data_IF_430204894718
#
_entry.id   IF_430204894718
#
_cell.length_a   1.000
_cell.length_b   1.000
_cell.length_c   1.000
_cell.angle_alpha   90.00
_cell.angle_beta   90.00
_cell.angle_gamma   90.00
#
_symmetry.space_group_name_H-M   'P 1'
#
loop_
_entity.id
_entity.type
_entity.pdbx_description
1 polymer ?
#
# COMPACT_ATOMS: atom_id res chain seq x y z
N UNK A 1 -21.66 35.72 -31.11
CA UNK A 1 -20.88 35.59 -30.10
C UNK A 1 -21.54 35.68 -28.58
N UNK A 2 -22.48 35.85 -28.16
CA UNK A 2 -23.54 36.22 -27.11
C UNK A 2 -24.17 34.66 -26.65
N UNK A 3 -24.42 33.89 -27.89
CA UNK A 3 -25.16 32.66 -27.53
C UNK A 3 -24.39 31.51 -27.40
N UNK A 4 -23.19 31.47 -28.13
CA UNK A 4 -22.10 30.69 -27.60
C UNK A 4 -21.87 30.75 -26.27
N UNK A 5 -21.57 31.96 -25.54
CA UNK A 5 -20.63 31.78 -24.16
C UNK A 5 -21.99 31.09 -23.12
N UNK A 6 -23.27 31.02 -23.79
CA UNK A 6 -24.18 30.93 -22.89
C UNK A 6 -24.39 29.20 -23.06
N UNK A 7 -24.21 28.96 -24.28
CA UNK A 7 -24.31 27.15 -24.48
C UNK A 7 -22.90 26.66 -23.72
N UNK A 8 -21.85 27.15 -23.14
CA UNK A 8 -20.44 26.76 -23.09
C UNK A 8 -21.15 26.73 -21.67
N UNK A 9 -21.54 28.44 -20.89
CA UNK A 9 -21.96 28.34 -19.59
C UNK A 9 -22.90 27.30 -18.92
N UNK A 10 -23.92 26.74 -19.75
CA UNK A 10 -24.85 25.53 -19.75
C UNK A 10 -23.76 24.29 -19.94
N UNK A 11 -23.09 24.17 -20.76
CA UNK A 11 -22.33 22.69 -20.69
C UNK A 11 -21.82 23.06 -18.99
N UNK A 12 -20.98 23.66 -18.93
CA UNK A 12 -20.49 23.69 -17.65
C UNK A 12 -21.03 23.47 -16.25
N UNK A 13 -22.36 24.13 -16.44
CA UNK A 13 -23.44 23.53 -15.52
C UNK A 13 -23.95 22.45 -15.45
N UNK A 14 -24.66 21.90 -16.22
CA UNK A 14 -24.85 20.74 -16.39
C UNK A 14 -23.77 19.72 -16.28
N UNK A 15 -22.09 19.98 -16.15
CA UNK A 15 -21.52 19.07 -15.85
C UNK A 15 -21.08 19.25 -14.19
N UNK A 16 -21.23 20.45 -13.27
CA UNK A 16 -21.33 20.60 -12.64
C UNK A 16 -22.32 19.88 -11.51
N UNK A 17 -23.49 19.86 -12.43
CA UNK A 17 -25.06 19.14 -11.27
C UNK A 17 -24.48 17.77 -11.33
N UNK A 18 -23.49 17.71 -12.61
CA UNK A 18 -23.51 15.40 -12.67
C UNK A 18 -22.32 15.36 -11.27
N UNK A 19 -21.42 16.11 -11.58
CA UNK A 19 -20.29 15.99 -10.19
C UNK A 19 -21.25 16.33 -8.68
N UNK A 20 -21.62 17.26 -8.59
CA UNK A 20 -22.72 17.29 -7.32
C UNK A 20 -23.38 15.87 -7.20
N UNK A 21 -24.19 15.43 -8.10
CA UNK A 21 -25.30 13.97 -8.03
C UNK A 21 -23.95 12.97 -7.64
N UNK A 22 -22.54 13.06 -8.17
CA UNK A 22 -21.88 12.43 -7.44
C UNK A 22 -20.98 12.06 -6.47
N UNK A 23 -21.12 13.15 -5.88
CA UNK A 23 -20.37 13.42 -4.41
C UNK A 23 -21.27 12.81 -3.54
N UNK A 24 -23.08 13.22 -3.73
CA UNK A 24 -23.45 13.04 -2.90
C UNK A 24 -23.95 11.09 -3.06
N UNK A 25 -23.52 10.46 -4.11
CA UNK A 25 -23.78 9.25 -3.69
C UNK A 25 -22.26 8.41 -3.14
N UNK A 26 -21.29 8.87 -3.42
CA UNK A 26 -20.22 9.05 -2.54
C UNK A 26 -20.07 8.90 -1.06
N UNK A 27 -20.80 9.68 -0.54
CA UNK A 27 -21.04 9.95 0.85
C UNK A 27 -21.68 9.00 1.40
N UNK A 28 -22.90 8.38 0.78
CA UNK A 28 -24.24 7.40 1.07
C UNK A 28 -23.38 5.86 1.03
N UNK A 29 -22.55 5.63 0.48
CA UNK A 29 -21.31 4.32 0.30
C UNK A 29 -20.73 4.27 1.36
N UNK A 30 -19.77 5.19 1.49
CA UNK A 30 -19.18 5.27 3.02
C UNK A 30 -19.62 5.18 4.66
N UNK A 31 -21.11 5.15 4.26
CA UNK A 31 -21.88 4.71 5.62
C UNK A 31 -22.20 3.72 5.83
N UNK A 32 -22.40 3.05 5.09
CA UNK A 32 -22.68 1.56 5.10
C UNK A 32 -20.98 0.65 5.25
N UNK A 33 -19.78 1.52 5.19
CA UNK A 33 -18.68 0.62 5.76
C UNK A 33 -18.30 0.96 7.06
N UNK A 34 -18.75 1.94 7.58
CA UNK A 34 -18.82 2.33 8.68
C UNK A 34 -19.17 1.05 10.17
N UNK A 35 -19.99 0.34 9.69
CA UNK A 35 -20.47 -0.36 11.19
C UNK A 35 -19.78 -1.72 11.18
N UNK A 36 -18.82 -2.14 10.30
CA UNK A 36 -17.63 -3.37 10.32
C UNK A 36 -16.36 -2.70 11.43
N UNK A 37 -16.95 -3.16 12.95
CA UNK A 37 -15.96 -3.13 13.61
C UNK A 37 -14.28 -1.73 13.29
N UNK A 38 -14.75 -0.98 14.48
CA UNK A 38 -13.53 -0.23 14.49
C UNK A 38 -12.58 -0.90 15.73
N UNK A 39 -11.50 -1.58 15.11
CA UNK A 39 -10.47 -1.43 15.49
C UNK A 39 -10.02 -0.26 15.23
N UNK A 40 -9.10 0.26 16.30
CA UNK A 40 -8.69 1.14 16.26
C UNK A 40 -6.80 1.45 15.70
N UNK A 41 -7.30 0.56 14.03
CA UNK A 41 -5.75 1.15 13.14
C UNK A 41 -5.63 2.84 13.40
N UNK A 42 -4.42 3.05 13.81
CA UNK A 42 -3.64 4.82 13.29
C UNK A 42 -4.26 5.16 12.19
N UNK A 43 -4.91 6.32 11.84
CA UNK A 43 -4.61 6.56 10.46
C UNK A 43 -3.36 6.72 10.12
N UNK A 44 -3.42 6.56 8.76
CA UNK A 44 -2.06 6.83 7.77
C UNK A 44 -1.37 7.77 8.01
N UNK A 45 -2.15 9.03 8.50
CA UNK A 45 -1.90 10.46 8.40
C UNK A 45 -1.26 10.91 9.75
N UNK A 46 -0.75 9.91 10.51
CA UNK A 46 -0.34 9.99 11.97
C UNK A 46 0.89 9.24 11.87
N UNK A 47 1.39 8.55 11.04
CA UNK A 47 2.58 8.02 10.54
C UNK A 47 3.38 8.80 9.64
N UNK A 48 3.86 10.15 10.99
CA UNK A 48 5.10 11.17 9.96
C UNK A 48 5.97 9.87 10.16
N UNK A 49 7.03 9.94 8.89
CA UNK A 49 8.47 9.37 8.32
C UNK A 49 8.98 9.65 9.74
N UNK A 50 9.75 8.84 10.58
CA UNK A 50 10.54 8.92 11.68
C UNK A 50 11.61 9.30 10.99
N UNK A 51 12.33 10.52 11.15
CA UNK A 51 13.37 11.14 10.47
C UNK A 51 14.69 9.83 10.98
N UNK A 52 15.00 9.10 10.03
CA UNK A 52 16.46 8.23 10.25
C UNK A 52 17.36 9.13 10.78
N UNK A 53 17.46 9.05 12.29
CA UNK A 53 18.60 9.74 13.18
C UNK A 53 19.74 8.26 12.36
N UNK A 54 20.58 9.40 11.59
CA UNK A 54 21.62 8.26 11.55
C UNK A 54 22.68 7.88 12.84
N UNK A 55 22.04 7.04 13.80
CA UNK A 55 22.37 6.46 14.43
C UNK A 55 23.11 4.88 14.41
N UNK A 56 23.96 4.84 13.68
CA UNK A 56 24.74 3.30 13.44
C UNK A 56 25.32 2.74 14.65
N UNK A 57 24.13 2.32 14.87
CA UNK A 57 24.36 1.49 15.77
C UNK A 57 25.66 0.49 16.48
N UNK A 58 26.70 1.00 16.02
CA UNK A 58 27.79 0.20 16.00
C UNK A 58 27.76 -0.35 17.50
N UNK A 59 27.65 -1.79 17.84
CA UNK A 59 27.66 -2.71 18.73
C UNK A 59 28.78 -2.85 19.00
N UNK A 60 29.49 -1.86 19.62
CA UNK A 60 30.80 -2.99 20.50
C UNK A 60 30.26 -1.71 21.97
N UNK A 61 30.02 -2.68 22.46
CA UNK A 61 29.24 -2.42 24.16
C UNK A 61 29.93 -3.94 24.63
N UNK A 62 31.01 -3.92 24.99
CA UNK A 62 31.25 -5.18 26.35
C UNK A 62 30.05 -6.05 26.39
N UNK A 63 30.51 -7.05 26.80
CA UNK A 63 29.26 -8.42 27.37
C UNK A 63 29.18 -8.01 28.82
N UNK A 64 28.63 -7.26 29.58
CA UNK A 64 28.09 -6.82 30.87
C UNK A 64 27.24 -5.92 31.36
N UNK A 65 25.85 -6.32 30.34
CA UNK A 65 24.51 -6.24 30.46
C UNK A 65 23.92 -6.75 29.99
N UNK A 66 23.59 -7.99 30.95
CA UNK A 66 22.50 -8.95 30.63
C UNK A 66 21.05 -7.96 31.27
N UNK A 67 20.18 -7.69 30.14
CA UNK A 67 19.17 -7.00 30.40
C UNK A 67 17.85 -8.14 30.09
N UNK A 68 17.78 -8.20 31.43
CA UNK A 68 16.18 -9.03 31.58
C UNK A 68 15.28 -8.90 30.34
N UNK A 69 15.20 -8.98 29.53
CA UNK A 69 14.00 -8.34 28.60
C UNK A 69 12.76 -9.95 29.07
N UNK A 70 11.75 -9.12 29.16
CA UNK A 70 10.82 -10.12 29.06
C UNK A 70 9.70 -10.74 27.85
N UNK A 71 9.32 -11.42 27.95
CA UNK A 71 8.57 -12.16 26.79
C UNK A 71 7.93 -11.06 26.17
N UNK A 72 7.01 -10.22 26.85
CA UNK A 72 5.99 -9.10 26.43
C UNK A 72 6.56 -7.80 25.54
N UNK A 73 8.13 -7.86 26.23
CA UNK A 73 8.50 -6.57 25.71
C UNK A 73 9.29 -7.02 24.60
N UNK A 74 9.89 -8.63 24.28
CA UNK A 74 10.50 -8.71 23.04
C UNK A 74 8.91 -9.21 21.70
N UNK A 75 7.74 -8.99 21.94
CA UNK A 75 6.51 -9.34 20.90
C UNK A 75 6.52 -7.60 20.72
N UNK A 76 6.62 -7.00 21.87
CA UNK A 76 6.00 -5.34 21.54
C UNK A 76 7.02 -4.53 20.86
N UNK A 77 8.46 -4.75 20.60
CA UNK A 77 9.26 -4.69 20.33
C UNK A 77 9.54 -5.04 18.80
N UNK A 78 9.02 -6.18 18.38
CA UNK A 78 9.10 -7.23 17.37
C UNK A 78 7.49 -6.64 16.47
N UNK A 79 6.55 -6.53 17.20
CA UNK A 79 5.53 -5.57 16.57
C UNK A 79 5.85 -4.19 16.02
N UNK A 80 6.50 -3.26 16.67
CA UNK A 80 6.91 -2.01 16.42
C UNK A 80 7.85 -1.98 15.23
N UNK A 81 8.92 -2.58 15.42
CA UNK A 81 10.46 -2.93 14.26
C UNK A 81 10.68 -3.68 13.27
N UNK A 82 9.15 -4.74 13.46
CA UNK A 82 9.27 -5.93 12.30
C UNK A 82 9.25 -5.80 10.76
N UNK A 83 10.03 -5.48 9.51
CA UNK A 83 9.53 -5.37 8.66
C UNK A 83 8.94 -5.87 7.74
N UNK A 84 8.70 -6.99 7.73
CA UNK A 84 7.30 -7.84 7.49
C UNK A 84 6.00 -7.56 7.54
N UNK A 85 5.85 -7.27 8.97
CA UNK A 85 4.65 -6.14 9.48
C UNK A 85 4.62 -4.65 8.66
N UNK A 86 5.67 -3.79 8.67
CA UNK A 86 5.40 -2.43 7.85
C UNK A 86 4.87 -2.94 6.77
N UNK A 87 5.85 -3.89 5.61
CA UNK A 87 5.29 -4.58 4.27
C UNK A 87 3.92 -5.07 3.87
N UNK A 88 3.37 -5.52 5.26
CA UNK A 88 2.25 -5.84 5.14
C UNK A 88 0.84 -4.88 5.29
N UNK A 89 1.35 -3.97 5.67
CA UNK A 89 0.54 -2.92 6.11
C UNK A 89 0.75 -1.91 4.59
N UNK A 90 1.83 -1.28 4.47
CA UNK A 90 1.86 -1.09 3.30
C UNK A 90 0.72 -1.49 2.13
N UNK A 91 0.84 -2.89 2.16
CA UNK A 91 0.13 -3.85 1.04
C UNK A 91 -1.25 -3.48 1.21
N UNK A 92 -1.49 -3.16 2.35
CA UNK A 92 -3.05 -2.76 2.92
C UNK A 92 -3.02 -1.74 1.99
N UNK A 93 -2.51 -0.41 2.48
CA UNK A 93 -2.55 0.58 1.88
C UNK A 93 -2.44 0.62 0.52
N UNK A 94 -2.01 0.28 -0.23
CA UNK A 94 -1.42 -0.08 -1.90
C UNK A 94 -2.72 -0.70 -2.08
N UNK A 95 -3.31 -1.58 -1.68
CA UNK A 95 -4.99 -2.15 -2.26
C UNK A 95 -6.23 -1.00 -1.99
N UNK A 96 -6.26 -0.41 -0.94
CA UNK A 96 -7.08 1.03 -0.66
C UNK A 96 -6.99 1.97 -1.57
N UNK A 97 -5.78 2.36 -2.32
CA UNK A 97 -5.18 2.69 -3.09
C UNK A 97 -5.70 2.61 -4.44
N UNK A 98 -5.82 1.06 -4.82
CA UNK A 98 -5.76 0.97 -6.17
C UNK A 98 -7.87 0.99 -5.97
N UNK A 99 -8.35 0.63 -4.41
CA UNK A 99 -10.19 1.01 -4.95
C UNK A 99 -10.35 2.69 -5.32
N UNK A 100 -9.63 3.60 -5.11
CA UNK A 100 -9.29 4.63 -5.67
C UNK A 100 -9.43 4.66 -7.04
N UNK A 101 -8.69 4.15 -7.35
CA UNK A 101 -8.13 4.38 -9.11
C UNK A 101 -9.35 3.74 -9.41
N UNK A 102 -9.76 2.63 -9.61
CA UNK A 102 -11.00 2.78 -10.02
C UNK A 102 -12.09 2.72 -10.18
N UNK A 103 -12.52 3.78 -9.28
CA UNK A 103 -12.96 5.00 -8.72
C UNK A 103 -13.11 6.28 -9.53
N UNK A 104 -11.88 6.60 -10.00
CA UNK A 104 -11.48 7.87 -10.76
C UNK A 104 -11.57 6.97 -12.36
N UNK A 105 -11.92 6.30 -12.95
CA UNK A 105 -12.90 5.80 -14.30
C UNK A 105 -13.93 6.95 -14.23
N UNK A 106 -14.87 7.11 -13.25
CA UNK A 106 -15.91 7.50 -12.63
C UNK A 106 -15.58 9.24 -13.17
N UNK A 107 -14.60 9.54 -13.35
CA UNK A 107 -13.76 11.38 -13.51
C UNK A 107 -13.68 11.43 -14.97
N UNK A 108 -13.51 12.59 -15.26
CA UNK A 108 -13.29 12.72 -16.94
C UNK A 108 -11.92 12.83 -16.62
N UNK A 109 -11.32 12.21 -17.64
CA UNK A 109 -9.91 11.73 -18.09
C UNK A 109 -9.56 12.81 -18.87
N UNK A 110 -8.59 13.63 -18.67
CA UNK A 110 -8.27 14.45 -19.44
C UNK A 110 -6.57 14.06 -20.72
N UNK A 111 -6.27 13.70 -21.51
CA UNK A 111 -5.24 13.50 -21.90
C UNK A 111 -4.54 14.92 -22.56
N UNK A 112 -3.10 14.80 -22.57
CA UNK A 112 -2.70 15.93 -23.28
C UNK A 112 -1.26 15.23 -24.25
N UNK A 113 -1.50 15.64 -25.28
CA UNK A 113 0.00 14.69 -26.68
C UNK A 113 0.40 15.85 -27.35
N UNK A 114 1.27 15.75 -27.34
CA UNK A 114 2.50 17.15 -28.07
C UNK A 114 3.12 16.01 -28.87
N UNK A 115 2.93 16.61 -30.21
CA UNK A 115 4.06 16.27 -31.32
C UNK A 115 3.40 16.94 -32.35
N UNK A 116 4.83 16.68 -33.71
CA UNK A 116 4.98 17.61 -35.15
C UNK A 116 4.17 16.22 -36.02
N UNK A 117 3.50 16.41 -36.33
CA UNK A 117 2.89 15.58 -38.03
C UNK A 117 2.37 16.66 -38.64
N UNK A 118 3.19 16.23 -39.77
CA UNK A 118 2.60 17.17 -41.11
C UNK A 118 1.78 15.63 -41.89
N UNK A 119 0.48 15.97 -42.33
CA UNK A 119 -0.06 15.31 -42.91
C UNK A 119 -0.42 15.82 -43.91
N UNK A 120 -0.20 14.94 -45.15
CA UNK A 120 -0.54 15.03 -46.70
C UNK A 120 -1.69 14.25 -47.00
N UNK A 121 -2.40 14.58 -47.25
CA UNK A 121 -4.40 13.72 -47.38
C UNK A 121 -4.69 14.45 -48.64
N UNK A 122 -4.81 13.17 -49.50
CA UNK A 122 -5.51 13.45 -51.00
C UNK A 122 -6.60 13.02 -50.71
N UNK A 123 -7.55 14.39 -50.41
CA UNK A 123 -8.68 13.80 -50.59
C UNK A 123 -10.11 15.14 -50.99
N UNK A 124 -10.89 14.60 -51.95
CA UNK A 124 -11.65 14.81 -52.77
C UNK A 124 -11.36 15.48 -54.09
N UNK A 125 -12.12 14.36 -54.66
CA UNK A 125 -12.17 14.52 -56.36
C UNK A 125 -13.13 15.45 -56.84
N UNK A 126 -13.19 16.67 -57.16
CA UNK A 126 -14.13 17.67 -57.26
C UNK A 126 -15.23 17.36 -58.14
N UNK A 127 -16.36 18.12 -58.62
CA UNK A 127 -17.11 17.77 -59.92
C UNK A 127 -16.70 17.86 -61.09
N UNK A 128 -15.32 17.86 -61.01
CA UNK A 128 -14.68 18.57 -62.43
C UNK A 128 -13.42 17.09 -62.43
N UNK A 129 -13.14 16.53 -61.40
CA UNK A 129 -12.03 15.63 -61.74
C UNK A 129 -10.74 15.92 -60.87
N UNK A 130 -10.77 17.47 -60.25
CA UNK A 130 -9.37 17.81 -60.06
C UNK A 130 -9.41 17.01 -58.59
N UNK A 131 -8.19 16.63 -58.23
CA UNK A 131 -7.61 16.25 -56.56
C UNK A 131 -6.98 17.10 -56.23
N UNK A 132 -7.89 17.61 -55.15
CA UNK A 132 -7.57 18.49 -53.84
C UNK A 132 -6.46 17.98 -53.14
N UNK A 133 -5.39 18.70 -52.56
CA UNK A 133 -4.56 17.67 -51.80
C UNK A 133 -4.33 18.92 -50.71
N UNK A 134 -4.74 18.60 -49.32
CA UNK A 134 -4.41 19.55 -48.24
C UNK A 134 -3.44 19.01 -47.29
N UNK A 135 -2.49 20.23 -46.96
CA UNK A 135 -1.22 20.19 -46.09
C UNK A 135 -2.01 20.52 -44.92
N UNK A 136 -2.03 19.70 -43.69
CA UNK A 136 -2.24 20.35 -42.87
C UNK A 136 -0.95 20.05 -41.49
N UNK A 137 -0.47 20.97 -40.20
CA UNK A 137 -0.03 20.66 -39.47
C UNK A 137 -0.30 20.30 -37.82
N UNK A 138 -0.16 19.06 -37.31
CA UNK A 138 -0.45 18.40 -36.09
C UNK A 138 0.37 19.06 -35.07
N UNK A 139 0.48 19.90 -34.10
CA UNK A 139 1.57 20.62 -33.47
C UNK A 139 0.81 19.52 -31.49
N UNK A 140 -0.21 19.14 -31.76
CA UNK A 140 -0.46 19.03 -30.25
C UNK A 140 -2.09 18.71 -30.51
N UNK A 141 -1.97 17.53 -29.38
CA UNK A 141 -3.67 16.93 -29.12
C UNK A 141 -4.36 17.22 -27.82
N UNK A 142 -5.17 17.71 -27.50
CA UNK A 142 -5.95 17.81 -26.00
C UNK A 142 -7.14 16.83 -26.19
N UNK A 143 -7.47 16.02 -25.68
CA UNK A 143 -8.32 14.85 -25.60
C UNK A 143 -8.71 14.88 -24.03
N UNK A 144 -10.48 15.51 -23.56
CA UNK A 144 -11.58 14.65 -23.01
C UNK A 144 -11.97 13.73 -23.14
N UNK A 145 -11.95 12.90 -22.30
CA UNK A 145 -12.84 11.56 -22.12
C UNK A 145 -13.82 11.52 -20.82
N UNK A 146 -14.70 10.87 -21.00
CA UNK A 146 -15.67 10.85 -19.62
C UNK A 146 -16.93 9.20 -20.00
N UNK A 147 -16.81 8.71 -19.49
CA UNK A 147 -17.55 7.50 -19.27
C UNK A 147 -18.42 7.94 -18.80
N UNK A 148 -19.86 7.86 -19.16
CA UNK A 148 -21.54 8.31 -18.98
C UNK A 148 -22.18 6.97 -18.46
N UNK A 149 -21.71 5.58 -18.85
CA UNK A 149 -23.02 4.51 -18.80
C UNK A 149 -21.89 3.67 -18.70
N UNK A 150 -21.75 2.79 -18.42
CA UNK A 150 -20.75 1.24 -17.64
C UNK A 150 -21.74 -0.03 -18.13
N UNK A 151 -23.25 -0.05 -16.91
CA UNK A 151 -23.40 -1.12 -16.99
C UNK A 151 -23.30 -1.84 -15.82
N UNK A 152 -22.66 -1.04 -15.02
CA UNK A 152 -21.96 -1.38 -13.22
C UNK A 152 -21.29 -2.67 -13.32
N UNK A 153 -20.23 -2.55 -14.72
CA UNK A 153 -19.15 -2.52 -15.05
C UNK A 153 -17.84 -1.89 -13.79
N UNK A 154 -17.64 -0.61 -13.46
CA UNK A 154 -16.95 0.09 -12.67
C UNK A 154 -17.23 -0.14 -11.34
N UNK A 155 -18.73 -0.65 -11.07
CA UNK A 155 -19.31 -0.83 -9.51
C UNK A 155 -18.80 -2.02 -9.54
N UNK A 156 -18.91 -2.96 -10.09
CA UNK A 156 -18.32 -4.49 -10.04
C UNK A 156 -16.77 -4.52 -9.86
N UNK A 157 -16.19 -3.69 -10.37
CA UNK A 157 -14.89 -3.23 -10.68
C UNK A 157 -14.48 -3.16 -8.45
N UNK A 158 -14.94 -2.34 -8.55
CA UNK A 158 -14.83 -1.72 -6.93
C UNK A 158 -14.48 -2.39 -6.23
N UNK A 159 -15.99 -3.00 -6.24
CA UNK A 159 -16.67 -4.63 -5.43
C UNK A 159 -15.49 -5.28 -5.20
N UNK A 160 -14.93 -6.40 -6.30
CA UNK A 160 -13.57 -6.88 -6.23
C UNK A 160 -12.52 -5.96 -5.50
N UNK A 161 -12.22 -4.95 -5.75
CA UNK A 161 -11.11 -4.27 -5.14
C UNK A 161 -11.12 -4.23 -3.72
N UNK A 162 -12.78 -4.10 -3.03
CA UNK A 162 -12.46 -3.72 -1.50
C UNK A 162 -13.13 -5.16 -1.00
N UNK A 163 -13.52 -6.32 -1.41
CA UNK A 163 -12.92 -7.84 -1.04
C UNK A 163 -11.44 -7.79 -1.07
N UNK A 164 -10.71 -7.55 -2.02
CA UNK A 164 -9.33 -7.73 -2.35
C UNK A 164 -8.38 -6.95 -0.85
N UNK A 165 -9.33 -5.83 -0.98
CA UNK A 165 -8.37 -4.82 0.50
C UNK A 165 -8.90 -5.60 1.60
N UNK A 166 -10.15 -6.47 1.73
CA UNK A 166 -10.05 -7.38 2.94
C UNK A 166 -9.58 -8.09 3.23
N UNK A 167 -9.08 -8.90 2.03
CA UNK A 167 -8.12 -10.09 1.85
C UNK A 167 -6.62 -9.63 2.39
N UNK A 168 -6.13 -8.34 1.75
CA UNK A 168 -5.43 -8.17 2.43
C UNK A 168 -4.51 -7.57 3.94
N UNK A 169 -6.32 -7.31 4.68
CA UNK A 169 -5.82 -6.74 6.53
C UNK A 169 -5.83 -8.13 6.95
N UNK A 170 -6.87 -9.31 6.36
CA UNK A 170 -6.49 -10.84 7.08
C UNK A 170 -5.28 -11.62 6.79
N UNK A 171 -4.35 -11.08 5.42
CA UNK A 171 -2.90 -11.11 5.55
C UNK A 171 -2.25 -10.51 6.76
N UNK A 172 -2.26 -9.43 6.70
CA UNK A 172 -1.43 -8.76 7.78
C UNK A 172 -1.62 -9.58 9.42
N UNK A 173 -2.97 -9.84 9.30
CA UNK A 173 -3.30 -9.88 10.60
C UNK A 173 -2.39 -11.57 10.68
N UNK A 174 -2.86 -12.33 9.80
CA UNK A 174 -2.07 -13.49 9.36
C UNK A 174 -0.27 -13.51 9.69
N UNK A 175 0.56 -12.47 9.30
CA UNK A 175 1.41 -12.09 9.42
C UNK A 175 2.04 -11.23 10.35
N UNK A 176 1.43 -10.95 11.50
CA UNK A 176 1.37 -10.88 12.64
C UNK A 176 1.54 -11.84 13.40
N UNK A 177 0.63 -12.61 13.28
CA UNK A 177 0.56 -14.31 14.55
C UNK A 177 1.70 -14.37 13.95
N UNK A 178 2.25 -14.52 12.94
CA UNK A 178 3.84 -15.45 12.44
C UNK A 178 4.38 -14.71 12.68
N UNK A 179 5.16 -13.54 13.01
CA UNK A 179 5.91 -13.08 13.79
C UNK A 179 5.82 -13.29 15.10
N UNK A 180 4.97 -13.16 15.64
CA UNK A 180 4.45 -13.14 16.84
C UNK A 180 4.75 -14.64 17.40
N UNK A 181 4.57 -15.76 16.61
CA UNK A 181 4.82 -17.44 16.88
C UNK A 181 6.40 -17.40 16.84
N UNK A 182 6.93 -16.45 15.66
CA UNK A 182 8.81 -16.75 15.59
C UNK A 182 9.10 -16.08 16.68
N UNK A 183 8.73 -15.19 17.50
CA UNK A 183 9.39 -14.31 18.57
C UNK A 183 9.68 -15.47 19.63
N UNK A 184 8.29 -16.17 20.18
CA UNK A 184 8.15 -16.73 20.82
C UNK A 184 8.85 -18.30 21.04
N UNK A 185 8.70 -19.05 19.90
CA UNK A 185 9.75 -20.04 19.66
C UNK A 185 11.47 -19.51 19.94
N UNK A 186 12.14 -18.33 19.44
CA UNK A 186 13.00 -17.57 19.57
C UNK A 186 13.67 -17.59 20.67
N UNK A 187 12.84 -17.04 21.53
CA UNK A 187 12.86 -16.53 22.95
C UNK A 187 12.83 -18.14 24.19
N UNK A 188 11.98 -18.88 23.50
CA UNK A 188 12.08 -20.66 24.24
C UNK A 188 13.34 -21.14 24.11
N UNK A 189 13.73 -20.93 22.82
CA UNK A 189 14.70 -21.44 22.48
C UNK A 189 16.07 -21.15 23.06
N UNK A 190 16.21 -19.73 23.52
CA UNK A 190 17.21 -19.34 24.13
C UNK A 190 17.13 -19.64 25.71
N UNK A 191 16.32 -19.73 26.06
CA UNK A 191 16.24 -20.39 27.80
C UNK A 191 16.33 -21.53 27.96
N UNK A 192 16.14 -22.53 26.82
CA UNK A 192 16.60 -23.77 26.75
C UNK A 192 18.30 -23.97 26.39
N UNK A 193 18.94 -23.03 25.98
CA UNK A 193 19.94 -23.44 25.32
C UNK A 193 20.73 -22.22 26.73
N UNK A 194 20.56 -21.44 27.17
CA UNK A 194 20.90 -20.68 28.80
C UNK A 194 20.86 -22.35 29.53
N UNK A 195 19.85 -22.96 30.11
CA UNK A 195 19.49 -23.92 30.79
C UNK A 195 20.71 -25.13 30.44
N UNK A 196 20.68 -25.29 28.96
CA UNK A 196 21.25 -26.64 28.64
C UNK A 196 23.42 -26.05 28.88
N UNK A 197 23.34 -24.90 28.28
CA UNK A 197 24.53 -24.72 29.36
C UNK A 197 25.18 -24.63 30.87
N UNK A 198 24.05 -24.31 31.80
CA UNK A 198 24.22 -24.88 32.84
C UNK A 198 24.71 -25.86 33.32
N UNK A 199 23.80 -26.78 32.54
CA UNK A 199 23.66 -28.39 32.61
C UNK A 199 25.37 -28.93 32.29
N UNK A 200 25.66 -28.17 31.01
CA UNK A 200 27.27 -28.79 30.90
C UNK A 200 28.06 -28.11 31.17
N UNK A 201 27.83 -26.95 32.15
CA UNK A 201 29.08 -26.54 33.36
C UNK A 201 29.35 -27.43 34.36
N UNK A 202 28.10 -27.46 35.12
CA UNK A 202 27.76 -28.38 36.06
C UNK A 202 27.97 -30.20 35.79
N UNK A 203 28.16 -30.52 34.32
CA UNK A 203 28.97 -31.71 34.03
C UNK A 203 30.38 -32.18 34.46
N UNK A 204 30.82 -30.51 33.63
CA UNK A 204 31.97 -30.32 33.41
C UNK A 204 33.19 -30.29 34.89
N UNK A 205 32.30 -29.67 36.35
CA UNK A 205 32.68 -29.66 37.43
C UNK A 205 32.75 -31.02 37.93
N UNK A 206 31.76 -31.75 37.84
CA UNK A 206 31.81 -33.17 38.18
C UNK A 206 32.51 -33.82 37.83
N UNK A 207 33.29 -33.99 36.38
CA UNK A 207 34.05 -34.61 35.62
C UNK A 207 35.44 -34.40 35.89
N UNK A 208 35.67 -33.10 36.55
CA UNK A 208 36.82 -32.53 37.03
C UNK A 208 37.11 -33.05 38.49
N UNK A 209 36.20 -33.33 39.01
CA UNK A 209 35.82 -33.50 40.87
C UNK A 209 36.62 -35.09 40.83
N UNK A 210 35.55 -35.84 40.08
CA UNK A 210 36.12 -36.89 39.77
C UNK A 210 37.49 -37.59 38.94
N UNK A 211 37.66 -36.63 37.97
CA UNK A 211 39.27 -37.02 37.98
C UNK A 211 40.52 -36.74 39.06
N UNK A 212 40.19 -35.74 39.62
CA UNK A 212 40.96 -35.33 40.82
C UNK A 212 41.05 -36.32 42.01
N UNK A 213 39.86 -36.83 41.95
CA UNK A 213 39.34 -38.07 43.02
C UNK A 213 40.45 -39.42 42.59
N UNK A 214 40.31 -39.34 41.12
CA UNK A 214 41.08 -40.64 40.63
C UNK A 214 42.50 -40.48 40.35
N UNK A 215 42.96 -39.43 40.39
CA UNK A 215 44.42 -38.98 40.51
C UNK A 215 44.73 -39.10 42.11
N UNK A 216 44.08 -38.87 42.82
CA UNK A 216 44.74 -38.92 44.50
C UNK A 216 44.53 -40.28 45.11
N UNK A 217 44.08 -41.70 43.71
CA UNK A 217 44.43 -43.20 44.46
C UNK A 217 45.54 -43.66 43.17
#
# INVERSE_FOLDING_TARGET
>A
MKKLRLFIIFIIFLMMSLISSQAAFWHKDNDLGNDIQKEEYPDSRDVEPKKESDDSMVIQGSVENTVDISLEECMKFALGNNPRIQAAMQDVFASDARIRQVWASYFPQFGWQTGYTKIKQLQLSDALGRNLTFNYWVLGQISASQMLYDFGVTQNQVTIRKLDSQGYKITLTGTVNDVLCEVKKSYYYLQYAIEAKKVEEDMVAKYAAFYDQAKAF
#
